data_IF_782656336289
#
_entry.id   IF_782656336289
#
_cell.length_a   1.000
_cell.length_b   1.000
_cell.length_c   1.000
_cell.angle_alpha   90.00
_cell.angle_beta   90.00
_cell.angle_gamma   90.00
#
_symmetry.space_group_name_H-M   'P 1'
#
loop_
_entity.id
_entity.type
_entity.pdbx_description
1 polymer ?
#
# COMPACT_ATOMS: atom_id res chain seq x y z
N UNK A 1 16.12 -6.93 8.75
CA UNK A 1 15.11 -6.81 8.02
C UNK A 1 15.42 -5.44 7.53
N UNK A 2 15.03 -5.39 6.55
CA UNK A 2 15.06 -4.01 6.15
C UNK A 2 13.48 -3.00 6.00
N UNK A 3 14.08 -2.14 6.62
CA UNK A 3 12.71 -1.28 6.90
C UNK A 3 12.72 0.14 5.32
N UNK A 4 12.24 0.01 4.41
CA UNK A 4 12.30 0.88 3.27
C UNK A 4 11.74 2.29 3.76
N UNK A 5 12.28 3.55 3.24
CA UNK A 5 11.57 4.77 3.84
C UNK A 5 11.23 5.71 2.88
N UNK A 6 11.56 7.07 2.96
CA UNK A 6 11.21 8.21 1.84
C UNK A 6 12.46 8.27 0.73
N UNK A 7 13.65 8.23 1.28
CA UNK A 7 15.06 7.81 0.34
C UNK A 7 15.34 7.03 -0.59
N UNK A 8 14.16 5.82 -0.08
CA UNK A 8 14.23 4.44 -1.46
C UNK A 8 13.34 4.96 -2.22
N UNK A 9 11.92 5.49 -2.35
CA UNK A 9 11.75 6.29 -3.44
C UNK A 9 11.91 7.08 -4.35
N UNK A 10 12.77 6.94 -5.22
CA UNK A 10 13.69 7.69 -6.53
C UNK A 10 12.90 8.16 -7.71
N UNK A 11 12.31 7.41 -8.12
CA UNK A 11 11.02 7.34 -9.18
C UNK A 11 9.36 6.92 -8.69
N UNK A 12 8.99 6.02 -9.42
CA UNK A 12 7.72 5.56 -9.19
C UNK A 12 7.64 4.73 -8.38
N UNK A 13 6.67 4.55 -7.35
CA UNK A 13 6.16 3.61 -5.94
C UNK A 13 6.44 2.18 -6.27
N UNK A 14 5.99 2.15 -7.44
CA UNK A 14 5.59 0.52 -7.76
C UNK A 14 6.63 0.26 -9.03
N UNK A 15 7.67 1.36 -8.78
CA UNK A 15 8.85 0.59 -9.41
C UNK A 15 9.97 0.74 -8.27
N UNK A 16 10.06 1.25 -7.27
CA UNK A 16 10.97 1.19 -6.31
C UNK A 16 10.09 0.00 -4.56
N UNK A 17 9.10 0.25 -4.84
CA UNK A 17 8.63 -0.89 -3.69
C UNK A 17 7.89 -1.91 -3.90
N UNK A 18 8.35 -2.94 -3.84
CA UNK A 18 7.57 -4.31 -4.28
C UNK A 18 6.34 -5.17 -2.98
N UNK A 19 5.16 -5.72 -3.38
CA UNK A 19 4.53 -6.86 -2.61
C UNK A 19 5.53 -7.29 -1.57
N UNK A 20 5.31 -6.88 -0.29
CA UNK A 20 6.27 -7.71 0.82
C UNK A 20 7.39 -6.51 1.24
N UNK A 21 7.84 -5.33 0.83
CA UNK A 21 8.35 -4.67 1.56
C UNK A 21 7.94 -4.34 2.74
N UNK A 22 8.92 -3.81 3.77
CA UNK A 22 8.51 -2.83 4.69
C UNK A 22 9.05 -1.54 4.93
N UNK A 23 7.62 -0.81 4.78
CA UNK A 23 8.02 0.53 5.02
C UNK A 23 7.87 1.17 6.21
N UNK A 24 8.45 2.31 6.60
CA UNK A 24 7.94 2.92 8.10
C UNK A 24 7.26 3.99 7.86
N UNK A 25 7.01 4.31 9.10
CA UNK A 25 5.83 4.90 9.24
C UNK A 25 5.55 6.46 8.40
N UNK A 26 6.70 6.95 8.03
CA UNK A 26 6.71 8.50 6.95
C UNK A 26 6.22 7.81 5.83
N UNK A 27 5.93 6.91 5.09
CA UNK A 27 5.73 6.87 4.22
C UNK A 27 4.21 6.02 4.06
N UNK A 28 3.77 5.08 5.14
CA UNK A 28 2.23 5.37 6.09
C UNK A 28 1.87 6.71 5.76
N UNK A 29 2.26 7.34 6.50
CA UNK A 29 1.61 8.34 6.75
C UNK A 29 1.44 9.69 5.92
N UNK A 30 2.53 9.43 4.18
CA UNK A 30 2.37 10.33 3.01
C UNK A 30 1.12 9.23 2.54
N UNK A 31 0.97 8.42 2.54
CA UNK A 31 -0.07 7.45 1.76
C UNK A 31 -1.70 7.83 2.41
N UNK A 32 -1.59 7.86 4.15
CA UNK A 32 -2.73 8.36 4.62
C UNK A 32 -3.58 9.32 4.64
N UNK A 33 -2.55 10.39 4.52
CA UNK A 33 -2.85 11.91 3.96
C UNK A 33 -2.78 12.77 2.72
N UNK A 34 -2.19 11.66 2.11
CA UNK A 34 -2.39 12.17 0.26
C UNK A 34 -3.62 12.69 0.07
N UNK A 35 -4.72 11.71 0.39
CA UNK A 35 -6.12 11.18 -0.08
C UNK A 35 -6.45 10.81 1.34
N UNK A 36 -8.27 11.42 1.39
CA UNK A 36 -9.08 10.52 2.29
C UNK A 36 -8.53 8.50 2.05
N UNK A 37 -8.40 7.94 3.09
CA UNK A 37 -8.40 6.26 2.60
C UNK A 37 -9.65 5.62 2.02
N UNK A 38 -9.57 4.97 1.53
CA UNK A 38 -10.68 3.94 1.47
C UNK A 38 -11.06 3.23 2.24
N UNK A 39 -9.94 2.62 2.88
CA UNK A 39 -10.06 2.05 4.23
C UNK A 39 -9.01 2.04 5.11
N UNK A 40 -9.26 2.41 6.44
CA UNK A 40 -8.34 2.88 7.39
C UNK A 40 -8.67 2.37 8.44
N UNK A 41 -8.05 1.12 9.04
CA UNK A 41 -8.23 0.59 10.33
C UNK A 41 -6.78 0.31 10.99
N UNK A 42 -7.22 -0.05 12.02
CA UNK A 42 -5.84 -0.10 12.88
C UNK A 42 -4.72 -0.70 12.66
N UNK A 43 -4.86 -1.91 11.80
CA UNK A 43 -3.71 -2.65 10.79
C UNK A 43 -4.38 -2.51 9.31
N UNK A 44 -4.66 -1.71 9.03
CA UNK A 44 -4.98 -1.92 6.97
C UNK A 44 -5.21 -0.34 6.52
N UNK A 45 -4.52 -0.13 5.91
CA UNK A 45 -4.89 1.36 4.99
C UNK A 45 -4.66 0.68 3.11
N UNK A 46 -6.03 1.14 3.31
CA UNK A 46 -6.06 1.45 1.66
C UNK A 46 -6.00 2.82 0.74
N UNK A 47 -5.08 3.39 -0.36
CA UNK A 47 -5.44 4.54 -1.06
C UNK A 47 -6.50 4.22 -1.27
N UNK A 48 -7.93 5.88 -1.40
CA UNK A 48 -8.35 5.94 -2.09
C UNK A 48 -8.47 5.65 -3.83
N UNK A 49 -7.25 6.01 -4.44
CA UNK A 49 -7.56 6.16 -5.88
C UNK A 49 -7.20 4.60 -6.51
N UNK A 50 -7.62 4.49 -7.23
CA UNK A 50 -7.65 3.26 -8.28
C UNK A 50 -6.40 3.10 -8.82
N UNK A 51 -5.73 2.08 -8.49
CA UNK A 51 -4.22 2.09 -9.35
C UNK A 51 -4.66 1.37 -10.83
N UNK A 52 -5.71 0.61 -10.84
CA UNK A 52 -6.14 -0.63 -12.19
C UNK A 52 -7.56 -0.84 -11.97
N UNK A 53 -7.90 -1.66 -12.91
CA UNK A 53 -8.78 -2.46 -13.11
C UNK A 53 -8.56 -4.02 -13.18
N UNK A 54 -9.05 -4.97 -12.91
CA UNK A 54 -8.92 -6.24 -13.24
C UNK A 54 -10.24 -6.94 -14.05
N UNK A 55 -9.75 -7.79 -14.68
CA UNK A 55 -11.19 -8.42 -15.31
C UNK A 55 -11.73 -9.23 -14.76
N UNK A 56 -11.29 -9.67 -13.66
CA UNK A 56 -11.96 -10.40 -12.68
C UNK A 56 -13.18 -9.44 -11.54
N UNK A 57 -12.91 -8.51 -11.82
CA UNK A 57 -14.21 -7.71 -11.38
C UNK A 57 -14.11 -6.36 -10.05
N UNK A 58 -12.90 -5.68 -10.93
CA UNK A 58 -13.41 -4.10 -10.04
C UNK A 58 -11.71 -3.28 -10.26
N UNK A 59 -11.85 -2.58 -9.25
CA UNK A 59 -10.84 -1.63 -9.18
C UNK A 59 -9.86 -2.41 -8.15
N UNK A 60 -8.23 -2.16 -8.06
CA UNK A 60 -7.63 -1.98 -7.02
C UNK A 60 -6.88 -1.07 -6.85
N UNK A 61 -6.59 -1.27 -5.19
CA UNK A 61 -5.91 0.01 -4.81
C UNK A 61 -4.49 -0.32 -3.31
N UNK A 62 -3.53 0.81 -4.34
CA UNK A 62 -2.74 0.00 -3.03
C UNK A 62 -2.82 0.11 -1.66
N UNK A 63 -2.59 -0.93 -1.20
CA UNK A 63 -3.11 -1.55 0.34
C UNK A 63 -1.77 -1.67 0.93
N UNK A 64 -1.28 -1.21 2.36
CA UNK A 64 -0.80 -1.46 3.48
C UNK A 64 -1.39 -2.51 4.85
N UNK A 65 -0.34 -3.31 5.37
CA UNK A 65 -0.71 -3.79 6.39
C UNK A 65 0.20 -4.00 7.46
N UNK A 66 0.04 -3.50 8.84
CA UNK A 66 0.60 -3.35 10.17
C UNK A 66 0.71 -4.85 10.28
N UNK A 67 1.73 -5.64 11.18
CA UNK A 67 1.72 -6.76 11.47
C UNK A 67 2.24 -6.65 12.91
N UNK A 68 2.54 -5.78 13.28
CA UNK A 68 2.54 -5.23 14.93
C UNK A 68 4.02 -4.43 14.87
N UNK A 69 5.05 -5.29 13.89
CA UNK A 69 6.37 -4.51 14.01
C UNK A 69 6.12 -3.22 12.99
N UNK A 70 6.05 -3.46 11.46
CA UNK A 70 6.13 -2.50 11.20
C UNK A 70 4.94 -2.51 9.81
N UNK A 71 3.95 -1.70 9.24
CA UNK A 71 3.36 -1.74 7.45
C UNK A 71 4.50 -2.19 6.56
N UNK A 72 3.71 -3.00 6.16
CA UNK A 72 3.96 -3.52 5.13
C UNK A 72 2.93 -3.75 3.88
N UNK A 73 3.81 -3.25 2.75
CA UNK A 73 3.25 -2.70 1.62
C UNK A 73 2.86 -4.25 0.67
N UNK A 74 1.42 -4.53 0.54
CA UNK A 74 0.66 -5.94 -0.11
C UNK A 74 0.61 -5.55 -1.47
N UNK A 75 1.32 -4.62 -2.19
CA UNK A 75 0.66 -4.13 -3.64
C UNK A 75 -0.47 -3.57 -3.93
N UNK A 76 -1.43 -3.87 -5.00
CA UNK A 76 -2.40 -3.24 -5.26
C UNK A 76 -3.47 -4.60 -5.59
N UNK A 77 -4.15 -4.46 -4.37
CA UNK A 77 -5.13 -5.70 -3.88
C UNK A 77 -6.77 -4.97 -4.23
N UNK A 78 -7.84 -6.11 -4.15
CA UNK A 78 -9.39 -5.57 -3.80
C UNK A 78 -10.03 -4.80 -2.91
N UNK A 79 -10.84 -3.93 -2.72
CA UNK A 79 -11.31 -3.04 -1.96
C UNK A 79 -11.65 -4.31 -0.67
N UNK A 80 -11.24 -4.17 0.73
CA UNK A 80 -11.23 -4.84 1.74
C UNK A 80 -10.19 -6.23 1.56
N UNK A 81 -9.16 -6.55 0.63
CA UNK A 81 -8.62 -8.02 0.74
C UNK A 81 -6.89 -7.06 0.86
N UNK A 82 -6.31 -8.35 0.71
CA UNK A 82 -4.76 -8.09 1.16
C UNK A 82 -3.74 -9.20 -0.25
N UNK A 83 -4.73 -9.96 -1.14
CA UNK A 83 -3.50 -10.51 -2.28
C UNK A 83 -3.71 -9.25 -3.15
N UNK A 84 -2.41 -9.01 -3.34
CA UNK A 84 -1.78 -8.74 -4.78
C UNK A 84 -2.16 -9.81 -6.35
N UNK A 85 -3.06 -8.62 -6.97
CA UNK A 85 -3.53 -8.83 -8.17
C UNK A 85 -2.68 -8.97 -9.57
N UNK A 86 -1.47 -7.79 -9.63
CA UNK A 86 -1.04 -7.57 -10.93
C UNK A 86 0.22 -7.92 -10.69
#
# INVERSE_FOLDING_TARGET
MIIKTMKDWKYDFGTDFNPGDRVDNEIYEHFLNVLPPLVDRSNMLQVSEPYGWDSRGGSTYATFIHDGISWVYKGHCFRDKTEHIH
#
